data_IF_547568250838
#
_entry.id   IF_547568250838
#
_cell.length_a   1.000
_cell.length_b   1.000
_cell.length_c   1.000
_cell.angle_alpha   90.00
_cell.angle_beta   90.00
_cell.angle_gamma   90.00
#
_symmetry.space_group_name_H-M   'P 1'
#
loop_
_entity.id
_entity.type
_entity.pdbx_description
1 polymer ?
#
# COMPACT_ATOMS: atom_id res chain seq x y z
N UNK A 1 16.17 -10.36 -9.94
CA UNK A 1 16.59 -9.53 -8.86
C UNK A 1 18.03 -8.86 -9.31
N UNK A 2 17.77 -7.59 -9.52
CA UNK A 2 19.03 -6.49 -9.09
C UNK A 2 19.58 -5.89 -8.06
N UNK A 3 20.27 -5.24 -7.59
CA UNK A 3 21.11 -4.62 -7.12
C UNK A 3 20.01 -3.75 -6.20
N UNK A 4 18.78 -3.04 -6.97
CA UNK A 4 18.01 -2.67 -6.18
C UNK A 4 16.55 -3.34 -5.33
N UNK A 5 16.25 -3.90 -6.20
CA UNK A 5 15.40 -5.16 -5.76
C UNK A 5 15.69 -6.04 -5.05
N UNK A 6 16.69 -6.35 -4.71
CA UNK A 6 17.08 -7.52 -3.67
C UNK A 6 16.86 -6.85 -2.32
N UNK A 7 17.65 -5.67 -1.44
CA UNK A 7 17.48 -4.78 -0.71
C UNK A 7 15.51 -4.47 -0.96
N UNK A 8 14.95 -3.75 -1.49
CA UNK A 8 13.88 -3.45 -1.32
C UNK A 8 12.63 -4.74 -0.82
N UNK A 9 12.77 -6.20 -1.51
CA UNK A 9 12.06 -7.18 -1.42
C UNK A 9 12.95 -7.40 0.63
N UNK A 10 14.02 -7.25 0.93
CA UNK A 10 14.56 -7.42 2.27
C UNK A 10 13.63 -6.19 3.19
N UNK A 11 13.54 -5.79 2.77
CA UNK A 11 12.53 -4.46 3.51
C UNK A 11 11.36 -4.76 3.67
N UNK A 12 10.37 -5.17 2.22
CA UNK A 12 9.75 -5.54 2.60
C UNK A 12 9.24 -7.01 3.37
N UNK A 13 9.88 -7.72 3.30
CA UNK A 13 9.83 -9.36 4.19
C UNK A 13 10.07 -8.45 5.75
N UNK A 14 11.00 -7.94 6.42
CA UNK A 14 11.51 -7.77 7.50
C UNK A 14 10.05 -6.97 8.42
N UNK A 15 9.72 -5.75 7.30
CA UNK A 15 8.40 -5.29 8.06
C UNK A 15 7.03 -5.90 8.15
N UNK A 16 7.31 -6.90 6.87
CA UNK A 16 6.02 -8.27 6.90
C UNK A 16 5.97 -8.96 8.17
N UNK A 17 7.16 -9.30 8.44
CA UNK A 17 7.75 -10.02 9.22
C UNK A 17 7.66 -9.84 10.58
N UNK A 18 7.94 -9.02 10.91
CA UNK A 18 7.63 -7.95 12.42
C UNK A 18 6.04 -7.86 12.77
N UNK A 19 5.38 -7.01 11.64
CA UNK A 19 4.31 -6.98 11.76
C UNK A 19 3.43 -8.72 12.16
N UNK A 20 4.15 -9.69 11.24
CA UNK A 20 3.68 -11.29 11.67
C UNK A 20 3.35 -11.96 13.02
N UNK A 21 5.06 -10.75 13.73
CA UNK A 21 5.43 -11.47 15.16
C UNK A 21 5.26 -10.87 16.15
N UNK A 22 4.72 -9.94 16.05
CA UNK A 22 4.57 -8.42 16.89
C UNK A 22 5.53 -8.33 17.66
N UNK A 23 6.49 -7.98 16.36
CA UNK A 23 7.97 -7.24 17.05
C UNK A 23 7.80 -5.91 16.36
N UNK A 24 7.64 -4.53 17.54
CA UNK A 24 8.05 -3.19 16.88
C UNK A 24 8.98 -2.88 16.12
N UNK A 25 7.81 -2.45 14.94
CA UNK A 25 8.53 -1.62 13.49
C UNK A 25 9.91 -0.82 13.50
N UNK A 26 9.92 -0.23 15.28
CA UNK A 26 10.80 0.56 15.56
C UNK A 26 12.46 -0.31 15.96
N UNK A 27 12.12 -1.47 16.01
CA UNK A 27 13.15 -2.19 15.69
C UNK A 27 13.97 -2.45 14.39
N UNK A 28 13.31 -2.15 13.67
CA UNK A 28 13.93 -2.54 12.24
C UNK A 28 14.86 -1.27 11.82
N UNK A 29 16.03 -1.06 11.69
CA UNK A 29 16.66 -0.15 10.81
C UNK A 29 17.28 -0.36 9.59
N UNK A 30 17.09 0.26 8.36
CA UNK A 30 17.35 0.26 7.33
C UNK A 30 18.40 1.51 7.15
N UNK A 31 19.34 1.58 6.58
CA UNK A 31 20.13 2.86 6.27
C UNK A 31 19.72 3.66 5.61
N UNK A 32 19.69 4.83 5.08
CA UNK A 32 19.04 6.00 4.25
C UNK A 32 20.24 5.96 2.81
N UNK A 33 21.42 5.43 3.26
CA UNK A 33 21.98 5.67 2.34
C UNK A 33 23.09 4.24 1.95
N UNK A 34 23.09 3.73 0.70
CA UNK A 34 23.83 2.81 -0.28
C UNK A 34 25.27 3.13 0.10
N UNK A 35 25.61 4.55 0.15
CA UNK A 35 26.86 4.85 -0.36
C UNK A 35 27.77 5.49 0.95
N UNK A 36 27.23 5.46 2.03
CA UNK A 36 28.43 5.08 3.51
C UNK A 36 29.18 3.80 3.11
N UNK A 37 30.55 4.39 2.90
CA UNK A 37 31.73 3.05 2.40
C UNK A 37 32.39 1.98 3.09
N UNK A 38 31.82 2.24 4.50
CA UNK A 38 32.36 1.31 5.05
C UNK A 38 31.66 0.56 6.52
N UNK A 39 29.87 0.96 6.59
CA UNK A 39 28.81 0.41 7.22
C UNK A 39 29.16 -1.31 7.29
N UNK A 40 28.34 -1.34 5.99
CA UNK A 40 28.60 -3.17 5.78
C UNK A 40 27.15 -3.85 5.53
N UNK A 41 25.93 -3.55 6.78
CA UNK A 41 25.01 -3.53 6.49
C UNK A 41 23.52 -3.37 5.73
N UNK A 42 22.77 -3.87 5.71
CA UNK A 42 21.74 -3.65 4.08
C UNK A 42 20.29 -3.26 4.95
N UNK A 43 20.17 -4.21 6.22
CA UNK A 43 19.28 -3.87 7.41
C UNK A 43 19.38 -4.56 8.51
N UNK A 44 19.18 -4.11 9.36
CA UNK A 44 19.15 -4.85 10.70
C UNK A 44 18.09 -4.86 11.29
N UNK A 45 18.00 -5.56 12.64
CA UNK A 45 16.56 -5.59 13.15
C UNK A 45 17.39 -5.87 14.41
N UNK A 46 16.63 -5.09 16.03
CA UNK A 46 17.00 -5.79 17.18
C UNK A 46 15.82 -5.10 18.23
N UNK A 47 15.46 -6.11 19.08
CA UNK A 47 14.41 -5.93 19.83
C UNK A 47 14.43 -6.43 20.86
N UNK A 48 14.20 -5.57 22.60
CA UNK A 48 14.52 -6.22 23.53
C UNK A 48 13.42 -6.77 24.51
N UNK A 49 12.22 -7.64 23.93
CA UNK A 49 11.02 -7.83 24.57
C UNK A 49 11.84 -9.62 24.47
N UNK A 50 10.73 -10.40 25.70
CA UNK A 50 11.32 -11.85 25.60
C UNK A 50 10.86 -12.38 24.46
N UNK A 51 9.70 -12.19 23.91
CA UNK A 51 8.97 -13.09 22.98
C UNK A 51 8.41 -11.93 21.55
N UNK A 52 8.87 -12.24 20.45
CA UNK A 52 9.17 -13.75 20.17
C UNK A 52 10.85 -13.65 20.63
N UNK A 53 11.33 -15.07 20.84
CA UNK A 53 13.07 -15.22 20.69
C UNK A 53 13.49 -15.09 19.72
N UNK A 54 12.63 -15.89 18.62
CA UNK A 54 12.87 -16.02 17.23
C UNK A 54 12.13 -15.99 16.55
N UNK A 55 11.83 -15.58 14.86
CA UNK A 55 10.54 -16.08 13.84
C UNK A 55 11.64 -17.30 13.07
N UNK A 56 10.59 -17.64 12.12
CA UNK A 56 11.13 -18.60 10.97
C UNK A 56 12.27 -18.07 10.05
N UNK A 57 12.83 -16.60 9.92
CA UNK A 57 13.43 -15.66 9.65
C UNK A 57 14.37 -14.78 9.96
N UNK A 58 14.05 -14.78 11.20
CA UNK A 58 14.71 -13.75 12.16
C UNK A 58 15.17 -14.94 13.12
N UNK A 59 16.47 -15.36 13.23
CA UNK A 59 17.02 -16.09 14.43
C UNK A 59 17.42 -15.85 15.83
N UNK A 60 17.55 -14.56 16.22
CA UNK A 60 18.24 -13.68 17.03
C UNK A 60 17.56 -12.31 17.37
N UNK A 61 17.34 -11.77 18.31
CA UNK A 61 17.00 -10.82 18.99
C UNK A 61 17.94 -9.51 18.45
N UNK A 62 18.84 -9.80 17.78
CA UNK A 62 19.40 -8.80 17.28
C UNK A 62 20.39 -9.28 15.93
N UNK A 63 19.78 -9.29 14.97
CA UNK A 63 20.17 -9.65 13.55
C UNK A 63 20.53 -8.61 12.63
N UNK A 64 21.45 -8.95 11.76
CA UNK A 64 21.68 -7.93 10.79
C UNK A 64 22.17 -8.71 9.17
N UNK A 65 21.40 -7.94 8.03
CA UNK A 65 21.37 -8.05 6.97
C UNK A 65 22.30 -8.02 6.47
N UNK A 66 22.84 -8.69 5.34
CA UNK A 66 23.42 -7.90 3.78
C UNK A 66 23.12 -8.74 2.31
N UNK A 67 22.63 -8.34 1.96
CA UNK A 67 22.21 -8.37 0.51
C UNK A 67 23.12 -8.48 -0.65
N UNK A 68 22.94 -9.35 -1.57
CA UNK A 68 23.85 -9.59 -2.62
C UNK A 68 23.75 -9.97 -3.60
N UNK A 69 23.35 -9.00 -4.59
CA UNK A 69 22.40 -9.29 -6.07
C UNK A 69 23.29 -9.88 -7.04
N UNK A 70 24.65 -10.14 -6.61
CA UNK A 70 25.94 -10.96 -7.61
C UNK A 70 26.05 -12.65 -6.30
N UNK A 71 26.77 -13.11 -7.39
CA UNK A 71 27.65 -14.53 -6.88
C UNK A 71 28.44 -14.28 -5.68
N UNK A 72 28.67 -14.75 -4.60
CA UNK A 72 29.28 -14.87 -3.85
C UNK A 72 30.57 -16.14 -3.39
N UNK A 73 31.09 -16.03 -4.10
CA UNK A 73 32.36 -16.72 -4.43
C UNK A 73 33.10 -16.99 -2.52
N UNK A 74 33.54 -18.19 -2.06
CA UNK A 74 33.97 -18.22 -1.12
C UNK A 74 34.81 -17.29 -0.42
N UNK A 75 35.95 -17.04 -1.73
CA UNK A 75 37.05 -15.51 -1.36
C UNK A 75 35.97 -14.58 -0.86
N UNK A 76 35.29 -14.25 -1.40
CA UNK A 76 34.41 -13.23 -1.95
C UNK A 76 33.65 -12.66 0.12
N UNK A 77 32.83 -14.04 0.03
CA UNK A 77 32.10 -14.20 1.71
C UNK A 77 33.34 -13.47 2.56
N UNK A 78 34.10 -14.09 2.82
CA UNK A 78 35.32 -13.76 3.95
C UNK A 78 35.76 -12.41 3.71
N UNK A 79 36.21 -12.06 2.63
CA UNK A 79 36.64 -10.64 2.12
C UNK A 79 35.12 -9.35 2.73
N UNK A 80 34.51 -10.02 2.69
CA UNK A 80 32.80 -9.41 3.14
C UNK A 80 33.07 -8.41 4.52
N UNK A 81 33.54 -9.69 5.52
CA UNK A 81 33.59 -9.70 6.73
C UNK A 81 34.69 -8.50 7.26
N UNK A 82 35.76 -7.91 6.55
CA UNK A 82 36.57 -7.21 6.41
C UNK A 82 36.24 -5.84 6.47
N UNK A 83 37.29 -4.78 7.12
CA UNK A 83 37.19 -3.43 6.58
C UNK A 83 38.61 -3.60 5.32
N UNK A 84 37.81 -2.05 4.36
CA UNK A 84 38.80 -2.13 3.41
C UNK A 84 40.37 -2.29 3.80
N UNK A 85 41.13 -2.80 3.29
CA UNK A 85 42.76 -3.35 3.42
C UNK A 85 42.80 -3.33 4.68
N UNK A 86 42.01 -3.79 5.62
CA UNK A 86 42.74 -3.77 6.91
C UNK A 86 41.98 -5.85 7.52
N UNK A 87 42.58 -6.11 8.69
CA UNK A 87 42.22 -7.55 8.79
C UNK A 87 41.17 -7.11 10.02
N UNK A 88 40.88 -5.93 10.11
CA UNK A 88 39.81 -5.63 11.33
C UNK A 88 38.38 -5.46 10.64
N UNK A 89 37.44 -6.64 11.74
CA UNK A 89 36.03 -6.72 11.12
C UNK A 89 35.25 -5.52 10.99
N UNK A 90 34.31 -5.42 9.94
CA UNK A 90 33.44 -4.52 10.03
C UNK A 90 32.83 -3.91 11.58
N UNK A 91 32.79 -2.93 11.42
CA UNK A 91 31.96 -2.54 12.86
C UNK A 91 30.43 -2.93 13.61
N UNK A 92 29.77 -3.40 12.30
CA UNK A 92 28.49 -3.66 12.32
C UNK A 92 28.38 -5.34 13.19
N UNK A 93 29.18 -6.12 11.86
CA UNK A 93 29.43 -7.45 12.35
C UNK A 93 30.09 -7.94 13.31
N UNK A 94 31.03 -6.76 13.75
CA UNK A 94 32.00 -7.04 15.32
C UNK A 94 30.56 -7.06 16.29
N UNK A 95 29.93 -6.07 16.00
CA UNK A 95 29.20 -5.43 17.23
C UNK A 95 27.71 -6.74 17.11
N UNK A 96 27.03 -7.14 15.72
CA UNK A 96 26.60 -8.02 15.87
C UNK A 96 26.43 -9.43 16.31
N UNK A 97 28.08 -9.79 16.52
CA UNK A 97 28.63 -11.06 16.96
C UNK A 97 29.00 -11.09 18.33
N UNK A 98 29.69 -9.64 18.98
CA UNK A 98 30.08 -10.04 20.22
C UNK A 98 28.54 -9.50 21.02
N UNK A 99 27.62 -9.27 20.79
CA UNK A 99 26.40 -9.77 21.16
C UNK A 99 25.42 -10.94 21.31
N UNK A 100 26.30 -11.89 20.76
CA UNK A 100 25.48 -13.55 20.26
C UNK A 100 24.22 -13.05 19.63
N UNK A 101 24.15 -12.09 18.53
CA UNK A 101 23.17 -11.94 17.43
C UNK A 101 23.63 -12.72 16.17
N UNK A 102 22.80 -12.55 15.02
CA UNK A 102 22.99 -13.50 13.92
C UNK A 102 22.98 -12.38 12.89
N UNK A 103 24.29 -12.84 11.88
CA UNK A 103 24.91 -12.35 10.52
C UNK A 103 24.20 -12.94 9.57
N UNK A 104 23.18 -12.20 8.38
CA UNK A 104 22.64 -13.31 7.63
C UNK A 104 23.27 -12.39 6.42
N UNK A 105 24.02 -13.22 5.24
CA UNK A 105 23.99 -13.04 4.18
C UNK A 105 22.70 -13.48 2.90
N UNK A 106 22.12 -12.15 2.53
CA UNK A 106 21.15 -13.02 1.56
C UNK A 106 21.34 -12.36 0.37
N UNK A 107 21.45 -13.62 -0.19
CA UNK A 107 21.79 -14.05 -1.75
C UNK A 107 20.73 -14.57 -2.33
N UNK A 108 20.87 -13.36 -3.77
CA UNK A 108 19.90 -14.08 -4.82
C UNK A 108 19.96 -15.29 -5.47
N UNK A 109 21.32 -16.40 -5.15
CA UNK A 109 21.30 -17.22 -6.06
C UNK A 109 21.31 -18.38 -5.59
N UNK A 110 21.07 -19.71 -6.20
CA UNK A 110 20.89 -20.66 -5.19
C UNK A 110 21.71 -21.47 -5.09
N UNK A 111 22.11 -21.45 -3.46
CA UNK A 111 23.42 -21.84 -2.65
C UNK A 111 22.80 -23.27 -2.26
N UNK A 112 23.00 -24.71 -2.72
CA UNK A 112 23.17 -25.85 -2.21
C UNK A 112 23.36 -25.97 -0.67
N UNK A 113 22.97 -26.80 0.77
CA UNK A 113 23.70 -26.75 1.68
C UNK A 113 25.54 -27.36 1.32
N UNK A 114 25.63 -28.14 0.54
CA UNK A 114 27.34 -28.62 0.32
C UNK A 114 28.24 -27.16 0.17
N UNK A 115 27.67 -26.06 -0.91
CA UNK A 115 28.17 -24.93 -1.22
C UNK A 115 28.13 -24.18 -0.09
N UNK A 116 27.18 -23.79 0.72
CA UNK A 116 27.06 -22.97 2.16
C UNK A 116 28.07 -23.41 3.06
N UNK A 117 28.14 -24.52 3.31
CA UNK A 117 29.22 -24.51 4.20
C UNK A 117 30.50 -24.10 4.34
N UNK A 118 30.98 -24.11 2.97
CA UNK A 118 32.71 -23.57 2.97
C UNK A 118 32.58 -22.17 3.18
N UNK A 119 31.34 -21.83 2.69
CA UNK A 119 31.50 -20.12 2.28
C UNK A 119 31.01 -19.85 4.11
N UNK A 120 30.31 -20.62 4.76
CA UNK A 120 30.07 -20.29 6.33
C UNK A 120 31.31 -20.32 6.85
N UNK A 121 32.51 -21.61 6.73
CA UNK A 121 33.19 -21.89 7.51
C UNK A 121 34.52 -20.65 6.84
N UNK A 122 35.05 -19.95 6.06
CA UNK A 122 35.56 -18.66 5.37
C UNK A 122 35.12 -17.78 5.88
N UNK A 123 34.13 -17.17 6.42
CA UNK A 123 33.54 -16.52 7.28
C UNK A 123 34.14 -16.55 8.56
N UNK A 124 33.64 -17.60 9.17
CA UNK A 124 34.31 -18.07 10.67
C UNK A 124 36.14 -17.70 10.68
N UNK A 125 36.44 -17.89 9.67
CA UNK A 125 37.87 -17.99 9.43
C UNK A 125 38.01 -16.57 9.38
N UNK A 126 37.51 -15.30 9.01
CA UNK A 126 37.47 -13.99 9.38
C UNK A 126 37.49 -13.62 10.46
N UNK A 127 36.36 -14.01 11.20
CA UNK A 127 36.38 -13.56 12.65
C UNK A 127 37.69 -14.42 13.58
N UNK A 128 38.00 -15.79 13.66
CA UNK A 128 39.51 -16.06 14.06
C UNK A 128 40.39 -15.49 13.66
N UNK A 129 40.42 -14.84 12.76
CA UNK A 129 41.64 -14.19 11.69
C UNK A 129 41.85 -12.50 12.62
N UNK A 130 40.78 -11.60 13.13
CA UNK A 130 40.42 -11.03 13.83
C UNK A 130 40.53 -11.00 15.29
N UNK A 131 41.01 -12.25 15.66
CA UNK A 131 41.24 -12.53 17.33
C UNK A 131 40.26 -13.10 18.18
N UNK A 132 39.09 -12.98 16.96
CA UNK A 132 37.45 -13.35 18.11
C UNK A 132 37.42 -14.93 18.37
N UNK A 133 37.36 -14.78 19.94
CA UNK A 133 37.34 -16.18 20.51
C UNK A 133 35.67 -16.55 19.90
N UNK A 134 35.00 -16.31 19.99
CA UNK A 134 33.39 -16.74 19.52
C UNK A 134 33.59 -17.19 18.48
N UNK A 135 34.51 -17.36 17.15
CA UNK A 135 34.24 -17.50 15.71
C UNK A 135 33.51 -19.02 15.59
N UNK A 136 33.78 -20.01 16.21
CA UNK A 136 33.46 -21.27 16.01
C UNK A 136 32.06 -21.39 16.76
N UNK A 137 31.39 -20.52 17.22
CA UNK A 137 30.07 -20.50 17.86
C UNK A 137 29.18 -19.42 17.50
N UNK A 138 30.13 -18.19 16.35
CA UNK A 138 28.90 -16.85 15.53
C UNK A 138 27.80 -17.58 14.99
N UNK A 139 26.80 -16.96 15.01
CA UNK A 139 25.48 -17.29 14.42
C UNK A 139 25.90 -16.44 13.03
N UNK A 140 26.16 -17.42 11.77
CA UNK A 140 26.09 -16.95 10.64
C UNK A 140 25.32 -17.45 9.79
N UNK A 141 24.57 -16.96 8.88
CA UNK A 141 23.64 -17.99 8.26
C UNK A 141 23.56 -17.24 6.45
N UNK A 142 23.32 -18.48 5.51
CA UNK A 142 22.95 -17.84 4.27
C UNK A 142 21.52 -18.22 3.96
N UNK A 143 20.66 -16.85 3.30
CA UNK A 143 19.62 -16.87 2.88
C UNK A 143 19.71 -16.69 0.88
N UNK A 144 19.75 -18.14 0.62
CA UNK A 144 20.11 -18.30 -0.58
C UNK A 144 19.00 -18.21 -1.62
N UNK A 145 18.57 -17.70 -2.83
CA UNK A 145 17.54 -17.92 -3.81
C UNK A 145 15.89 -18.69 -3.23
N UNK A 146 16.20 -19.92 -2.51
CA UNK A 146 15.09 -20.99 -2.15
C UNK A 146 14.50 -20.51 -1.05
N UNK A 147 15.55 -20.24 -0.14
CA UNK A 147 15.32 -19.89 1.42
C UNK A 147 14.32 -18.38 1.24
N UNK A 148 15.12 -17.25 0.54
CA UNK A 148 14.53 -16.04 0.14
C UNK A 148 12.63 -16.14 -0.71
N UNK A 149 12.90 -16.99 -1.82
CA UNK A 149 11.54 -17.40 -2.14
C UNK A 149 10.56 -17.77 -1.10
N UNK A 150 10.75 -19.15 -0.36
CA UNK A 150 9.90 -19.62 0.83
C UNK A 150 9.26 -18.55 1.19
N UNK A 151 10.35 -17.43 2.05
CA UNK A 151 10.02 -16.07 2.83
C UNK A 151 9.31 -15.04 1.99
N UNK A 152 9.44 -14.99 0.69
CA UNK A 152 8.88 -14.37 -0.35
C UNK A 152 7.54 -14.60 -0.11
N UNK A 153 6.73 -15.98 -0.41
CA UNK A 153 5.99 -16.83 -0.29
C UNK A 153 4.86 -16.75 0.53
N UNK A 154 5.29 -16.11 1.94
CA UNK A 154 4.93 -15.86 3.16
C UNK A 154 3.89 -14.57 3.35
N UNK A 155 4.37 -13.47 2.05
CA UNK A 155 3.71 -12.10 2.22
C UNK A 155 3.11 -11.80 0.83
N UNK A 156 1.72 -11.34 1.00
CA UNK A 156 1.38 -10.88 -0.57
C UNK A 156 1.86 -10.05 -1.24
N UNK A 157 2.23 -8.89 -0.22
CA UNK A 157 2.69 -7.97 -0.98
C UNK A 157 4.33 -8.10 -1.81
N UNK A 158 4.52 -8.80 -0.55
CA UNK A 158 6.59 -9.80 -1.43
C UNK A 158 6.08 -10.23 -2.42
N UNK A 159 5.14 -11.61 -2.87
CA UNK A 159 4.56 -12.08 -3.61
C UNK A 159 4.59 -11.25 -5.20
N UNK A 160 3.51 -9.76 -4.80
CA UNK A 160 3.00 -9.24 -5.99
C UNK A 160 4.25 -8.26 -6.32
N UNK A 161 5.28 -7.69 -5.64
CA UNK A 161 6.10 -7.38 -5.72
C UNK A 161 7.07 -7.93 -6.81
N UNK A 162 7.36 -9.04 -6.24
CA UNK A 162 8.33 -9.33 -7.32
C UNK A 162 8.13 -10.46 -8.48
N UNK A 163 6.51 -10.65 -8.64
CA UNK A 163 6.09 -10.80 -9.79
C UNK A 163 6.03 -9.50 -10.64
N UNK A 164 5.66 -8.39 -10.04
CA UNK A 164 5.27 -7.55 -10.94
C UNK A 164 6.74 -7.12 -11.83
N UNK A 165 8.10 -6.95 -10.97
CA UNK A 165 9.57 -7.18 -11.17
C UNK A 165 10.04 -7.93 -12.40
N UNK A 166 8.76 -9.22 -12.39
CA UNK A 166 9.00 -10.27 -13.58
C UNK A 166 8.36 -10.02 -14.44
N UNK A 167 7.69 -8.92 -14.83
CA UNK A 167 6.66 -8.89 -15.60
C UNK A 167 5.57 -9.66 -15.69
N UNK A 168 4.94 -10.04 -14.52
CA UNK A 168 3.69 -11.06 -14.83
C UNK A 168 2.72 -10.52 -12.80
N UNK A 169 1.68 -11.49 -13.01
CA UNK A 169 0.65 -10.38 -12.00
C UNK A 169 0.19 -11.47 -11.08
N UNK A 170 -0.22 -11.64 -9.96
CA UNK A 170 -0.50 -12.78 -9.10
C UNK A 170 -2.45 -12.46 -9.67
N UNK A 171 -3.17 -11.60 -9.44
CA UNK A 171 -4.08 -11.65 -10.38
C UNK A 171 -4.52 -10.40 -10.94
N UNK A 172 -5.16 -9.92 -12.44
CA UNK A 172 -5.69 -9.29 -12.85
C UNK A 172 -6.23 -8.12 -11.92
N UNK A 173 -5.19 -6.82 -12.51
CA UNK A 173 -5.33 -6.00 -11.91
C UNK A 173 -5.32 -6.09 -10.11
N UNK A 174 -3.78 -6.67 -9.86
CA UNK A 174 -3.59 -6.84 -8.63
C UNK A 174 -2.42 -5.59 -8.66
N UNK A 175 -2.19 -5.03 -8.08
CA UNK A 175 -0.77 -3.94 -7.96
C UNK A 175 -0.40 -3.62 -6.50
N UNK A 176 0.96 -3.19 -6.21
CA UNK A 176 0.96 -2.76 -5.07
C UNK A 176 0.86 -1.24 -4.69
N UNK A 177 0.86 -1.06 -3.95
CA UNK A 177 0.42 0.24 -3.03
C UNK A 177 1.31 1.08 -3.84
N UNK A 178 3.06 1.03 -4.07
CA UNK A 178 3.93 1.94 -4.99
C UNK A 178 3.36 2.24 -6.09
N UNK A 179 2.80 1.28 -7.04
CA UNK A 179 2.43 0.61 -8.46
C UNK A 179 1.17 1.52 -8.66
N UNK A 180 0.30 1.74 -7.17
CA UNK A 180 -0.56 2.36 -7.03
C UNK A 180 -1.05 3.95 -7.25
N UNK A 181 0.53 4.17 -6.68
CA UNK A 181 0.83 5.58 -6.17
C UNK A 181 1.62 6.20 -7.64
N UNK A 182 2.08 5.28 -8.24
CA UNK A 182 3.02 5.66 -9.53
C UNK A 182 1.96 6.51 -10.44
N UNK A 183 0.58 6.77 -10.12
CA UNK A 183 0.38 7.64 -11.25
C UNK A 183 0.09 9.09 -11.37
N UNK A 184 0.20 9.86 -12.22
CA UNK A 184 0.45 11.19 -12.13
C UNK A 184 -0.44 12.04 -11.27
N UNK A 185 -2.05 11.61 -11.00
CA UNK A 185 -2.86 12.06 -10.18
C UNK A 185 -2.45 12.08 -9.04
N UNK A 186 -1.71 10.73 -8.94
CA UNK A 186 -2.09 9.96 -6.84
C UNK A 186 -0.32 10.88 -6.83
N UNK A 187 -0.08 11.36 -7.47
CA UNK A 187 1.89 11.98 -6.54
C UNK A 187 1.13 13.34 -6.19
N UNK A 188 -0.04 13.95 -6.81
CA UNK A 188 -0.17 15.33 -6.34
C UNK A 188 -0.38 15.33 -4.76
N UNK A 189 -0.34 16.46 -3.71
CA UNK A 189 -0.95 16.41 -2.34
C UNK A 189 -2.29 16.25 -2.29
N UNK A 190 -2.51 15.57 -1.23
CA UNK A 190 -3.54 14.70 -0.54
C UNK A 190 -4.29 16.52 0.29
N UNK A 191 -5.24 16.51 -0.25
CA UNK A 191 -5.77 18.18 0.79
C UNK A 191 -6.95 17.41 0.90
N UNK A 192 -7.20 18.28 2.53
CA UNK A 192 -8.62 16.59 3.46
C UNK A 192 -8.75 17.75 4.37
N UNK A 193 -10.05 17.73 4.46
CA UNK A 193 -10.35 18.55 6.01
C UNK A 193 -10.36 17.62 7.44
N UNK A 194 -11.04 18.29 8.61
CA UNK A 194 -10.80 17.66 10.03
C UNK A 194 -11.60 15.99 9.90
N UNK A 195 -12.56 16.03 9.31
CA UNK A 195 -13.40 15.00 9.30
C UNK A 195 -12.52 13.44 8.65
N UNK A 196 -12.30 14.29 7.38
CA UNK A 196 -11.18 13.24 6.22
C UNK A 196 -10.07 12.35 6.81
N UNK A 197 -9.35 13.36 8.14
CA UNK A 197 -8.36 13.45 8.67
C UNK A 197 -8.84 12.38 10.05
N UNK A 198 -9.30 12.92 10.92
CA UNK A 198 -10.13 11.73 11.62
C UNK A 198 -10.17 10.10 11.14
N UNK A 199 -10.84 10.01 10.20
CA UNK A 199 -11.40 8.99 9.13
C UNK A 199 -10.00 7.67 8.83
N UNK A 200 -8.98 8.94 8.66
CA UNK A 200 -7.77 8.73 7.87
C UNK A 200 -6.29 8.11 8.93
N UNK A 201 -6.76 8.48 10.20
CA UNK A 201 -5.94 8.35 11.52
C UNK A 201 -6.60 6.97 12.08
N UNK A 202 -8.21 7.17 11.78
CA UNK A 202 -8.68 5.86 12.70
C UNK A 202 -8.08 4.70 11.70
N UNK A 203 -8.16 4.59 10.38
CA UNK A 203 -8.06 3.70 9.44
C UNK A 203 -6.51 2.86 9.79
N UNK A 204 -5.37 3.78 10.16
CA UNK A 204 -4.08 3.70 10.37
C UNK A 204 -3.92 3.07 11.63
N UNK A 205 -4.69 3.41 12.42
CA UNK A 205 -4.63 2.76 13.98
C UNK A 205 -5.13 1.11 13.66
N UNK A 206 -6.16 1.43 12.99
CA UNK A 206 -6.81 -0.46 12.73
C UNK A 206 -6.19 -1.59 11.89
N UNK A 207 -5.67 -0.36 10.90
CA UNK A 207 -5.05 -1.86 9.90
C UNK A 207 -2.92 -1.95 10.91
N UNK A 208 -3.02 -1.39 11.79
CA UNK A 208 -1.63 -1.73 12.20
C UNK A 208 -2.29 -3.43 12.92
N UNK A 209 -3.76 -3.26 13.62
CA UNK A 209 -3.96 -4.85 14.06
C UNK A 209 -4.24 -5.77 12.89
N UNK A 210 -3.84 -7.02 13.17
CA UNK A 210 -3.83 -8.27 12.21
C UNK A 210 -5.49 -8.77 12.21
N UNK A 211 -5.83 -8.73 10.71
CA UNK A 211 -7.33 -9.60 10.53
C UNK A 211 -8.35 -8.35 10.56
N UNK A 212 -8.12 -7.03 10.27
CA UNK A 212 -8.37 -6.01 10.64
C UNK A 212 -9.65 -5.85 9.12
N UNK A 213 -10.92 -5.70 9.03
CA UNK A 213 -11.68 -5.65 8.03
C UNK A 213 -12.48 -4.15 7.97
N UNK A 214 -12.49 -4.05 7.03
CA UNK A 214 -12.91 -2.46 7.19
C UNK A 214 -13.69 -2.44 5.39
N UNK A 215 -14.46 -0.95 5.63
CA UNK A 215 -15.82 -1.22 4.60
C UNK A 215 -15.72 0.57 4.42
N UNK A 216 -15.31 1.34 3.08
CA UNK A 216 -15.49 2.61 3.05
C UNK A 216 -16.62 2.63 1.51
N UNK A 217 -17.76 3.42 2.32
CA UNK A 217 -18.91 3.74 1.27
C UNK A 217 -18.71 5.07 1.14
N UNK A 218 -19.35 5.38 -0.49
CA UNK A 218 -19.95 6.94 -0.69
C UNK A 218 -20.23 7.00 -2.17
N UNK A 219 -20.93 8.34 -2.40
CA UNK A 219 -20.94 8.29 -3.54
C UNK A 219 -20.00 8.57 -5.06
N UNK A 220 -20.17 8.25 -5.79
CA UNK A 220 -18.58 8.49 -6.78
C UNK A 220 -18.23 9.29 -6.66
N UNK A 221 -17.13 9.65 -7.04
CA UNK A 221 -16.05 10.65 -7.45
C UNK A 221 -15.26 11.87 -6.06
N UNK A 222 -16.35 11.34 -5.17
CA UNK A 222 -15.99 11.57 -3.65
C UNK A 222 -14.73 12.00 -3.02
N UNK A 223 -13.92 10.79 -3.72
CA UNK A 223 -12.37 10.88 -2.89
C UNK A 223 -11.91 9.55 -2.15
N UNK A 224 -13.23 8.41 -2.13
CA UNK A 224 -12.75 7.04 -1.33
C UNK A 224 -11.20 6.41 -1.65
N UNK A 225 -11.30 6.09 -2.76
CA UNK A 225 -9.85 5.45 -3.53
C UNK A 225 -8.74 6.36 -3.04
N UNK A 226 -8.75 7.90 -3.09
CA UNK A 226 -7.75 8.25 -2.47
C UNK A 226 -7.78 8.39 -1.40
N UNK A 227 -8.60 8.18 -0.73
CA UNK A 227 -8.39 8.01 1.26
C UNK A 227 -7.86 7.51 1.28
N UNK A 228 -8.38 6.08 0.86
CA UNK A 228 -7.54 4.27 0.89
C UNK A 228 -5.95 4.58 0.78
N UNK A 229 -5.66 5.01 -0.53
CA UNK A 229 -4.18 5.26 -1.29
C UNK A 229 -3.47 6.45 0.54
N UNK A 230 -4.07 7.35 0.91
CA UNK A 230 -3.59 7.78 1.60
C UNK A 230 -2.88 7.34 3.07
N UNK A 231 -4.15 6.54 3.48
CA UNK A 231 -4.25 5.74 4.34
C UNK A 231 -3.20 4.72 4.65
N UNK A 232 -2.80 4.44 3.19
CA UNK A 232 -1.13 3.54 3.61
C UNK A 232 -0.18 4.39 2.64
N UNK A 233 -0.07 5.43 3.05
CA UNK A 233 1.15 6.36 2.12
C UNK A 233 1.89 6.23 2.89
N UNK A 234 3.65 6.07 2.46
CA UNK A 234 4.68 5.63 2.72
C UNK A 234 5.46 7.27 3.36
N UNK A 235 5.73 7.16 4.86
CA UNK A 235 6.21 8.55 5.48
C UNK A 235 7.58 8.36 4.36
N UNK A 236 7.57 10.35 4.25
CA UNK A 236 8.92 10.68 3.56
C UNK A 236 10.04 10.08 4.35
N UNK A 237 10.42 10.21 5.43
CA UNK A 237 11.29 9.85 5.70
C UNK A 237 11.19 8.40 6.50
N UNK A 238 12.14 7.89 6.19
CA UNK A 238 12.37 6.40 6.22
C UNK A 238 12.55 6.58 8.07
N UNK A 239 11.76 5.36 8.78
CA UNK A 239 12.08 5.01 10.25
C UNK A 239 11.98 6.32 11.28
N UNK A 240 10.94 7.68 10.96
CA UNK A 240 10.08 8.53 11.54
C UNK A 240 8.41 7.80 11.70
N UNK A 241 8.06 7.12 11.18
CA UNK A 241 6.92 6.75 11.41
C UNK A 241 6.77 4.72 10.79
N UNK A 242 7.65 3.98 11.85
CA UNK A 242 7.83 2.53 11.33
C UNK A 242 6.04 1.59 11.45
N UNK A 243 5.34 2.14 12.05
CA UNK A 243 4.21 1.40 11.51
C UNK A 243 3.27 1.91 10.96
N UNK A 244 3.57 3.04 9.91
CA UNK A 244 3.14 3.46 8.82
C UNK A 244 3.98 2.56 7.59
N UNK A 245 5.03 2.24 7.77
CA UNK A 245 6.28 1.81 7.15
C UNK A 245 5.93 0.61 6.68
N UNK A 246 5.51 -0.35 8.00
CA UNK A 246 4.81 -1.30 7.90
C UNK A 246 3.54 -1.61 7.28
N UNK A 247 2.51 -1.21 7.49
CA UNK A 247 1.33 -1.72 6.92
C UNK A 247 1.31 -0.40 5.18
N UNK A 248 2.40 0.07 5.04
CA UNK A 248 2.14 0.41 3.83
C UNK A 248 3.26 -0.60 2.59
N UNK A 249 3.98 -1.57 3.78
CA UNK A 249 4.99 -2.11 2.71
C UNK A 249 3.68 -3.72 2.87
N UNK A 250 3.03 -4.06 3.66
CA UNK A 250 1.87 -4.93 3.54
C UNK A 250 0.85 -5.14 2.21
N UNK A 251 0.60 -3.75 1.59
CA UNK A 251 -0.66 -3.60 1.18
C UNK A 251 -0.25 -3.86 -0.53
N UNK A 252 -1.73 -4.85 -0.88
CA UNK A 252 -1.93 -4.88 -2.05
C UNK A 252 -3.28 -4.17 -2.70
N UNK A 253 -3.31 -3.83 -4.09
CA UNK A 253 -4.45 -3.31 -4.51
C UNK A 253 -5.61 -3.86 -6.13
N UNK A 254 -6.45 -4.43 -5.53
CA UNK A 254 -7.27 -4.76 -6.57
C UNK A 254 -8.37 -4.33 -7.09
N UNK A 255 -9.18 -4.41 -8.61
CA UNK A 255 -9.94 -3.45 -8.78
C UNK A 255 -11.04 -4.59 -8.92
N UNK A 256 -12.15 -4.65 -8.45
CA UNK A 256 -13.04 -6.11 -8.11
C UNK A 256 -13.57 -5.58 -9.73
N UNK A 257 -13.52 -4.94 -10.71
CA UNK A 257 -13.77 -4.54 -12.11
C UNK A 257 -13.28 -5.45 -12.87
N UNK A 258 -11.49 -5.57 -12.20
CA UNK A 258 -10.81 -6.39 -13.65
C UNK A 258 -10.89 -7.81 -13.06
N UNK A 259 -11.04 -8.62 -12.11
CA UNK A 259 -11.19 -9.74 -11.86
C UNK A 259 -12.36 -10.10 -10.65
N UNK A 260 -12.88 -11.33 -11.57
CA UNK A 260 -14.10 -12.23 -10.75
C UNK A 260 -13.08 -13.23 -9.75
N UNK A 261 -11.90 -13.70 -9.95
CA UNK A 261 -11.22 -14.72 -9.23
C UNK A 261 -10.33 -14.08 -7.98
N UNK A 262 -11.12 -13.05 -7.54
CA UNK A 262 -10.68 -12.19 -6.30
C UNK A 262 -11.28 -13.15 -4.70
N UNK A 263 -12.05 -13.42 -5.09
CA UNK A 263 -12.81 -14.55 -3.88
C UNK A 263 -12.23 -15.87 -3.75
N UNK A 264 -11.56 -16.74 -4.91
CA UNK A 264 -10.84 -17.81 -5.01
C UNK A 264 -9.31 -17.55 -4.50
N UNK A 265 -8.97 -16.35 -4.67
CA UNK A 265 -7.26 -15.92 -4.31
C UNK A 265 -7.87 -16.08 -3.27
N UNK A 266 -8.21 -14.86 -2.16
CA UNK A 266 -8.25 -14.90 -0.54
C UNK A 266 -8.64 -16.37 0.06
N UNK A 267 -9.07 -17.37 -0.51
CA UNK A 267 -9.18 -18.87 -0.01
C UNK A 267 -7.59 -19.61 -0.47
N UNK A 268 -7.45 -19.56 -1.05
CA UNK A 268 -5.90 -19.87 -2.11
C UNK A 268 -4.64 -19.60 -0.77
N UNK A 269 -4.88 -17.95 -0.51
CA UNK A 269 -3.69 -17.45 0.43
C UNK A 269 -4.22 -17.90 1.44
N UNK A 270 -5.41 -17.41 2.34
CA UNK A 270 -5.44 -17.99 3.38
C UNK A 270 -5.30 -20.10 3.77
N UNK A 271 -5.64 -20.53 2.71
CA UNK A 271 -5.46 -21.80 2.93
C UNK A 271 -3.60 -22.06 2.76
N UNK A 272 -3.02 -21.04 2.44
CA UNK A 272 -1.16 -20.64 2.76
C UNK A 272 -0.96 -20.11 3.82
N UNK A 273 -1.40 -19.78 4.41
CA UNK A 273 -1.44 -18.63 5.59
C UNK A 273 -0.57 -17.71 5.17
N UNK A 274 -0.76 -17.26 4.02
CA UNK A 274 -0.17 -15.90 3.58
C UNK A 274 -0.48 -15.07 4.57
N UNK A 275 0.29 -13.96 4.62
CA UNK A 275 -0.31 -12.17 5.51
C UNK A 275 -0.20 -11.00 4.89
N UNK A 276 -1.03 -10.55 4.69
CA UNK A 276 -0.96 -8.99 3.99
C UNK A 276 -2.70 -7.92 3.82
N UNK A 277 -2.51 -7.12 3.57
CA UNK A 277 -3.54 -6.06 3.66
C UNK A 277 -4.12 -6.00 2.01
N UNK A 278 -5.45 -6.05 1.46
CA UNK A 278 -5.70 -6.32 0.31
C UNK A 278 -6.84 -4.88 0.76
N UNK A 279 -6.76 -4.59 -0.05
CA UNK A 279 -7.61 -3.25 -0.91
C UNK A 279 -8.51 -3.69 -2.23
N UNK A 280 -9.89 -3.99 -2.00
CA UNK A 280 -10.40 -4.04 -2.96
C UNK A 280 -11.59 -3.06 -3.37
N UNK A 281 -11.13 -2.42 -4.52
CA UNK A 281 -12.47 -1.17 -5.00
C UNK A 281 -13.37 -1.70 -6.17
N UNK A 282 -14.52 -0.88 -5.91
CA UNK A 282 -15.28 -1.28 -6.70
C UNK A 282 -15.66 -2.32 -6.25
N UNK A 283 -16.18 -2.94 -4.77
CA UNK A 283 -16.74 -4.05 -4.19
C UNK A 283 -17.99 -4.34 -3.74
N UNK A 284 -18.83 -4.26 -4.03
CA UNK A 284 -20.32 -4.32 -3.93
C UNK A 284 -20.41 -5.39 -2.85
N UNK A 285 -21.70 -4.95 -2.18
CA UNK A 285 -22.13 -5.54 -0.21
C UNK A 285 -21.99 -6.88 -0.66
N UNK A 286 -22.36 -7.79 -2.02
CA UNK A 286 -22.06 -8.79 -2.20
C UNK A 286 -20.70 -9.64 -2.01
N UNK A 287 -19.93 -8.96 -2.77
CA UNK A 287 -18.89 -9.27 -2.58
C UNK A 287 -17.90 -9.20 -1.66
N UNK A 288 -18.36 -8.28 -1.02
CA UNK A 288 -17.64 -7.82 0.54
C UNK A 288 -18.31 -8.90 1.41
N UNK A 289 -19.35 -8.99 1.49
CA UNK A 289 -20.41 -10.31 2.39
C UNK A 289 -19.06 -11.65 2.26
N UNK A 290 -18.95 -12.06 1.43
CA UNK A 290 -18.33 -13.14 0.68
C UNK A 290 -16.78 -13.33 1.20
N UNK A 291 -15.86 -11.97 0.72
CA UNK A 291 -14.72 -11.69 0.92
C UNK A 291 -14.57 -11.69 2.88
N UNK A 292 -15.12 -10.83 3.26
CA UNK A 292 -15.29 -10.62 4.72
C UNK A 292 -15.64 -12.35 5.57
N UNK A 293 -16.66 -13.10 4.95
CA UNK A 293 -16.53 -14.68 5.69
C UNK A 293 -15.13 -15.57 5.31
N UNK A 294 -14.51 -15.34 4.19
CA UNK A 294 -13.44 -15.74 3.66
C UNK A 294 -12.43 -15.67 4.57
N UNK A 295 -11.94 -14.45 4.66
CA UNK A 295 -11.04 -14.00 5.93
C UNK A 295 -11.60 -14.06 7.37
N UNK A 296 -12.66 -13.92 7.79
CA UNK A 296 -13.18 -14.08 9.44
C UNK A 296 -12.76 -15.90 9.28
N UNK A 297 -13.08 -16.55 8.48
CA UNK A 297 -12.90 -17.91 8.99
C UNK A 297 -11.40 -19.04 8.61
N UNK A 298 -11.05 -18.40 7.37
CA UNK A 298 -9.48 -19.26 6.78
C UNK A 298 -7.94 -18.40 6.81
N UNK A 299 -8.43 -16.88 7.63
CA UNK A 299 -7.04 -16.02 7.02
C UNK A 299 -7.23 -15.59 8.33
N UNK A 300 -6.33 -15.95 9.34
CA UNK A 300 -5.75 -14.57 10.04
C UNK A 300 -4.62 -13.83 9.94
N UNK A 301 -4.09 -13.95 8.98
CA UNK A 301 -3.18 -12.95 8.53
C UNK A 301 -3.58 -11.69 7.89
N UNK A 302 -4.94 -12.05 7.21
CA UNK A 302 -5.37 -11.39 5.89
C UNK A 302 -5.98 -9.92 6.57
N UNK A 303 -5.81 -8.69 6.55
CA UNK A 303 -6.62 -7.93 6.57
C UNK A 303 -7.28 -7.23 5.39
N UNK A 304 -8.21 -6.44 5.23
CA UNK A 304 -9.32 -6.19 4.11
C UNK A 304 -10.19 -5.23 4.36
N UNK A 305 -9.49 -3.85 3.08
CA UNK A 305 -10.45 -2.49 3.04
C UNK A 305 -11.22 -3.06 1.54
N UNK A 306 -12.34 -2.96 2.17
CA UNK A 306 -12.99 -2.66 0.57
C UNK A 306 -13.66 -1.73 0.01
N UNK A 307 -13.89 -1.15 -0.54
CA UNK A 307 -14.29 0.83 -1.23
C UNK A 307 -15.93 0.28 -2.35
N UNK A 308 -16.50 0.78 -1.96
CA UNK A 308 -18.07 0.90 -2.76
C UNK A 308 -18.73 2.52 -2.95
N UNK A 309 -19.58 2.52 -4.08
CA UNK A 309 -19.88 3.51 -4.73
C UNK A 309 -21.59 3.78 -4.46
N UNK A 310 -21.92 2.97 -3.74
CA UNK A 310 -23.25 2.78 -3.84
C UNK A 310 -23.65 2.67 -2.42
N UNK A 311 -24.00 3.73 -1.49
CA UNK A 311 -24.74 3.87 0.17
C UNK A 311 -26.19 3.47 0.73
N UNK A 312 -26.61 3.22 -0.59
CA UNK A 312 -27.97 2.69 -0.21
C UNK A 312 -27.98 1.44 0.02
N UNK A 313 -27.32 0.26 0.07
CA UNK A 313 -27.14 -1.29 -0.35
C UNK A 313 -26.86 -1.41 1.10
N UNK A 314 -26.38 -0.65 2.24
CA UNK A 314 -25.84 -0.89 3.44
C UNK A 314 -27.20 -0.96 4.24
N UNK A 315 -27.43 -1.76 4.64
CA UNK A 315 -28.32 -2.39 6.19
C UNK A 315 -27.73 -1.57 7.10
N UNK A 316 -27.98 -1.09 8.14
CA UNK A 316 -27.46 -0.23 9.05
C UNK A 316 -27.01 -0.88 10.63
N UNK A 317 -26.96 -2.63 10.15
CA UNK A 317 -26.39 -3.23 10.98
C UNK A 317 -25.12 -3.48 10.81
N UNK A 318 -24.64 -2.52 11.86
CA UNK A 318 -22.88 -2.54 12.36
C UNK A 318 -22.45 -3.60 12.71
N UNK A 319 -21.87 -4.64 11.73
CA UNK A 319 -21.26 -5.85 12.54
C UNK A 319 -20.01 -4.83 13.36
N UNK A 320 -20.47 -5.30 15.10
CA UNK A 320 -18.96 -5.03 15.56
C UNK A 320 -17.46 -5.37 15.34
N UNK A 321 -17.03 -5.94 14.16
CA UNK A 321 -15.93 -6.86 13.96
C UNK A 321 -15.60 -6.17 12.50
N UNK A 322 -16.12 -5.06 12.43
CA UNK A 322 -16.24 -4.30 11.05
C UNK A 322 -16.07 -3.03 11.07
N UNK A 323 -14.89 -1.79 10.69
CA UNK A 323 -15.11 -0.86 10.75
C UNK A 323 -15.45 -0.23 9.65
N UNK A 324 -17.06 0.26 9.54
CA UNK A 324 -17.72 0.74 8.42
C UNK A 324 -17.26 2.34 8.46
N UNK A 325 -17.13 2.94 7.41
CA UNK A 325 -16.98 4.15 7.46
C UNK A 325 -17.78 4.84 6.54
N UNK A 326 -18.09 5.53 6.24
CA UNK A 326 -19.31 6.72 5.02
C UNK A 326 -18.46 7.98 4.84
N UNK A 327 -17.99 8.07 3.17
CA UNK A 327 -17.88 9.03 3.19
C UNK A 327 -18.62 10.41 2.84
N UNK A 328 -18.39 11.45 3.18
CA UNK A 328 -19.47 12.52 2.51
C UNK A 328 -19.02 14.06 2.21
N UNK A 329 -19.50 14.34 1.16
CA UNK A 329 -18.82 15.82 0.27
C UNK A 329 -17.66 16.54 1.51
N UNK A 330 -16.57 16.85 0.70
CA UNK A 330 -15.47 17.69 1.36
C UNK A 330 -15.95 19.00 1.38
N UNK A 331 -15.36 19.73 2.94
CA UNK A 331 -15.48 21.22 3.11
C UNK A 331 -15.47 21.98 1.45
N UNK A 332 -15.71 22.70 1.21
CA UNK A 332 -15.67 23.93 0.28
C UNK A 332 -14.23 24.31 0.12
N UNK A 333 -13.45 24.60 1.10
CA UNK A 333 -11.86 24.88 1.64
C UNK A 333 -11.32 23.93 0.85
N UNK A 334 -11.50 22.72 1.25
CA UNK A 334 -11.17 21.45 0.21
C UNK A 334 -10.92 21.61 -1.08
N UNK A 335 -11.85 21.68 -1.84
CA UNK A 335 -11.86 21.78 -2.57
C UNK A 335 -11.78 23.34 -3.80
N UNK A 336 -11.45 24.55 -3.11
CA UNK A 336 -10.88 25.62 -3.20
C UNK A 336 -9.20 25.38 -3.36
N UNK A 337 -8.66 24.88 -2.26
CA UNK A 337 -6.94 24.43 -2.20
C UNK A 337 -6.93 23.14 -3.48
N UNK A 338 -7.92 22.15 -3.89
CA UNK A 338 -7.72 21.43 -4.54
C UNK A 338 -7.42 21.64 -6.32
N UNK A 339 -8.75 23.12 -5.75
CA UNK A 339 -8.40 23.81 -7.32
C UNK A 339 -7.22 24.69 -7.55
N UNK A 340 -7.16 25.21 -6.71
CA UNK A 340 -5.71 26.66 -6.91
C UNK A 340 -4.42 25.49 -6.90
N UNK A 341 -4.46 24.27 -6.79
CA UNK A 341 -3.39 23.60 -7.10
C UNK A 341 -2.88 23.22 -7.65
N UNK A 342 -4.37 22.32 -9.18
CA UNK A 342 -4.00 22.06 -10.62
C UNK A 342 -4.14 22.63 -11.18
N UNK A 343 -5.16 24.09 -11.23
CA UNK A 343 -5.31 25.20 -11.55
C UNK A 343 -4.87 26.75 -11.43
N UNK A 344 -3.46 26.63 -11.31
CA UNK A 344 -3.53 27.66 -10.92
C UNK A 344 -3.03 29.24 -10.74
N UNK A 345 -3.48 29.00 -12.55
CA UNK A 345 -3.81 30.24 -13.63
C UNK A 345 -5.38 30.79 -13.53
N UNK A 346 -6.08 29.84 -12.96
CA UNK A 346 -7.85 30.74 -12.28
C UNK A 346 -7.72 31.79 -11.58
N UNK A 347 -8.94 32.59 -12.00
CA UNK A 347 -8.53 33.78 -11.26
C UNK A 347 -9.90 33.48 -10.42
N UNK A 348 -10.21 34.55 -8.86
CA UNK A 348 -10.97 34.22 -7.93
C UNK A 348 -12.00 33.75 -8.24
N UNK A 349 -12.60 33.91 -9.41
CA UNK A 349 -14.14 34.12 -9.90
C UNK A 349 -14.59 33.09 -10.20
N UNK A 350 -13.56 31.86 -11.20
CA UNK A 350 -13.10 30.85 -11.87
C UNK A 350 -13.09 29.43 -10.56
N UNK A 351 -12.25 30.00 -10.03
CA UNK A 351 -11.88 29.27 -8.61
C UNK A 351 -13.29 28.85 -7.72
N UNK A 352 -14.14 30.35 -7.20
CA UNK A 352 -15.51 30.33 -6.30
C UNK A 352 -16.33 29.50 -7.76
N UNK A 353 -16.78 29.74 -8.92
CA UNK A 353 -17.66 28.99 -9.71
C UNK A 353 -17.26 27.51 -9.37
N UNK A 354 -16.07 26.85 -9.44
CA UNK A 354 -15.64 25.46 -8.96
C UNK A 354 -16.18 24.95 -8.14
N UNK A 355 -16.06 25.54 -6.72
CA UNK A 355 -16.40 25.12 -5.97
C UNK A 355 -17.81 24.95 -6.07
N UNK A 356 -18.25 26.08 -6.00
CA UNK A 356 -20.04 26.24 -6.07
C UNK A 356 -20.13 24.94 -7.21
N UNK A 357 -20.18 24.73 -8.09
CA UNK A 357 -20.43 23.55 -9.56
C UNK A 357 -20.40 22.31 -7.97
N UNK A 358 -18.92 22.17 -7.65
CA UNK A 358 -18.59 21.12 -7.28
C UNK A 358 -19.05 20.35 -5.99
N UNK A 359 -19.83 21.47 -5.34
CA UNK A 359 -20.74 20.82 -4.06
C UNK A 359 -20.33 19.68 -3.08
N UNK A 360 -18.75 20.02 -3.09
CA UNK A 360 -17.84 18.87 -2.40
C UNK A 360 -17.22 17.59 -2.97
N UNK A 361 -17.38 17.39 -3.69
CA UNK A 361 -16.85 16.17 -4.83
C UNK A 361 -15.76 16.88 -5.86
N UNK A 362 -14.56 16.30 -5.28
CA UNK A 362 -13.32 16.32 -6.34
C UNK A 362 -13.16 16.07 -7.48
N UNK A 363 -13.78 15.14 -7.89
CA UNK A 363 -13.92 14.68 -9.14
C UNK A 363 -14.37 15.80 -9.99
N UNK A 364 -15.50 16.02 -9.33
CA UNK A 364 -16.46 17.30 -10.21
C UNK A 364 -15.13 18.51 -10.52
N UNK A 365 -14.76 19.09 -9.39
CA UNK A 365 -13.74 20.31 -9.44
C UNK A 365 -12.97 19.98 -10.16
N UNK A 366 -12.19 18.65 -10.37
CA UNK A 366 -11.15 18.27 -11.82
C UNK A 366 -11.78 18.41 -12.88
N UNK A 367 -13.10 17.90 -13.46
CA UNK A 367 -13.90 17.93 -14.22
C UNK A 367 -13.93 19.37 -14.97
N UNK A 368 -14.67 20.25 -14.11
CA UNK A 368 -14.77 21.59 -14.41
C UNK A 368 -13.38 22.43 -14.97
N UNK A 369 -12.34 22.00 -14.05
CA UNK A 369 -11.11 22.80 -14.32
C UNK A 369 -10.91 22.58 -15.63
N UNK A 370 -10.69 21.31 -15.75
CA UNK A 370 -9.84 20.81 -17.07
C UNK A 370 -10.83 21.53 -18.04
N UNK A 371 -12.31 21.51 -17.70
CA UNK A 371 -13.08 21.88 -18.77
C UNK A 371 -12.84 23.61 -19.47
N UNK A 372 -12.51 24.08 -17.92
CA UNK A 372 -12.30 25.59 -18.30
C UNK A 372 -10.93 26.27 -18.91
N UNK A 373 -10.33 25.34 -18.38
CA UNK A 373 -8.46 25.55 -19.08
C UNK A 373 -8.59 25.03 -20.27
N UNK A 374 -9.72 24.22 -21.03
CA UNK A 374 -9.57 24.06 -22.52
C UNK A 374 -9.92 25.41 -23.37
N UNK A 375 -10.52 26.39 -22.83
CA UNK A 375 -11.27 27.09 -23.64
C UNK A 375 -12.98 27.35 -23.55
N UNK A 376 -13.53 26.16 -23.30
CA UNK A 376 -14.60 25.94 -23.16
C UNK A 376 -15.68 26.16 -21.91
N UNK A 377 -15.45 27.90 -22.17
CA UNK A 377 -15.78 28.80 -20.81
C UNK A 377 -17.80 28.23 -20.54
N UNK A 378 -18.20 27.88 -21.56
CA UNK A 378 -19.82 27.27 -21.59
C UNK A 378 -19.85 25.79 -20.60
N UNK A 379 -18.57 25.46 -20.11
CA UNK A 379 -19.09 23.89 -19.38
C UNK A 379 -19.82 24.09 -18.30
N UNK A 380 -19.81 25.00 -17.59
CA UNK A 380 -20.64 25.48 -16.20
C UNK A 380 -21.95 25.55 -16.67
N UNK A 381 -22.14 25.59 -17.76
CA UNK A 381 -23.89 25.04 -18.34
C UNK A 381 -24.13 23.73 -18.20
N UNK A 382 -24.95 22.72 -17.43
CA UNK A 382 -25.31 21.56 -17.28
C UNK A 382 -25.74 21.22 -18.62
N UNK A 383 -25.71 21.50 -19.70
CA UNK A 383 -25.91 21.19 -20.63
C UNK A 383 -25.09 20.60 -21.62
N UNK A 384 -23.73 20.28 -21.37
CA UNK A 384 -22.32 19.56 -22.13
C UNK A 384 -22.54 18.21 -22.33
N UNK A 385 -23.41 17.22 -22.94
CA UNK A 385 -23.33 16.31 -22.81
C UNK A 385 -22.39 15.15 -22.94
N UNK A 386 -21.20 15.83 -22.63
CA UNK A 386 -19.89 15.10 -22.39
C UNK A 386 -19.87 15.28 -20.90
N UNK A 387 -20.18 16.03 -20.35
CA UNK A 387 -19.69 16.48 -18.90
C UNK A 387 -21.19 15.18 -18.18
N UNK A 388 -22.27 15.42 -18.55
CA UNK A 388 -23.00 14.10 -18.02
C UNK A 388 -22.51 12.62 -18.43
N UNK A 389 -22.25 12.48 -19.58
CA UNK A 389 -21.90 11.18 -19.53
C UNK A 389 -20.62 10.61 -19.12
N UNK A 390 -19.41 11.99 -18.73
CA UNK A 390 -17.73 11.26 -17.98
C UNK A 390 -18.97 11.31 -16.53
N UNK A 391 -20.02 11.86 -16.17
CA UNK A 391 -20.35 11.57 -14.81
C UNK A 391 -21.59 10.48 -14.28
N UNK A 392 -22.15 10.11 -15.46
CA UNK A 392 -23.08 9.07 -15.29
C UNK A 392 -22.98 7.49 -15.25
N UNK A 393 -21.89 7.74 -16.18
CA UNK A 393 -20.85 6.29 -16.92
C UNK A 393 -22.02 5.37 -17.74
N UNK A 394 -22.99 6.31 -18.64
CA UNK A 394 -24.07 5.67 -19.43
C UNK A 394 -23.14 5.30 -20.45
N UNK A 395 -23.19 4.44 -21.32
CA UNK A 395 -22.76 3.91 -22.54
C UNK A 395 -23.29 4.43 -23.85
N UNK A 396 -24.73 4.98 -23.41
CA UNK A 396 -25.60 5.31 -24.51
C UNK A 396 -27.05 6.71 -24.40
N UNK A 397 -26.36 7.11 -25.40
CA UNK A 397 -28.08 7.94 -25.68
C UNK A 397 -28.97 7.49 -25.13
N UNK A 398 -29.38 7.03 -24.41
CA UNK A 398 -30.44 6.45 -23.70
C UNK A 398 -31.55 7.55 -23.52
N UNK A 399 -32.87 7.23 -23.57
CA UNK A 399 -33.84 8.21 -22.90
C UNK A 399 -33.62 8.38 -21.52
N UNK A 400 -33.08 7.58 -20.72
CA UNK A 400 -32.34 8.41 -19.41
C UNK A 400 -31.74 8.47 -19.51
N UNK A 401 -30.65 9.14 -19.95
CA UNK A 401 -29.94 10.37 -20.41
C UNK A 401 -30.13 11.48 -20.57
N UNK A 402 -31.15 12.15 -21.18
CA UNK A 402 -32.52 13.14 -22.02
C UNK A 402 -32.66 13.18 -20.16
N UNK A 403 -33.37 12.39 -19.46
CA UNK A 403 -34.23 12.63 -18.73
C UNK A 403 -33.37 13.62 -17.13
N UNK A 404 -32.22 12.34 -17.09
CA UNK A 404 -30.96 12.94 -16.32
C UNK A 404 -30.54 14.12 -16.47
N UNK A 405 -30.02 14.23 -17.26
CA UNK A 405 -29.53 15.71 -18.18
C UNK A 405 -31.01 16.76 -17.50
N UNK A 406 -32.15 16.75 -18.16
CA UNK A 406 -33.42 17.34 -17.77
C UNK A 406 -33.63 18.02 -16.38
N UNK A 407 -33.37 16.61 -15.28
CA UNK A 407 -33.51 16.49 -14.23
C UNK A 407 -31.98 17.51 -13.51
N UNK A 408 -30.96 17.34 -13.95
CA UNK A 408 -29.91 18.03 -13.92
C UNK A 408 -30.05 19.59 -13.52
N UNK A 409 -30.98 20.08 -14.58
CA UNK A 409 -31.14 21.91 -14.74
C UNK A 409 -31.97 21.96 -13.62
N UNK A 410 -32.21 21.23 -12.45
CA UNK A 410 -33.22 21.84 -11.30
C UNK A 410 -32.80 21.24 -9.70
N UNK A 411 -32.58 22.77 -8.94
CA UNK A 411 -32.16 21.88 -8.02
C UNK A 411 -33.08 21.08 -7.03
N UNK A 412 -34.38 21.24 -7.17
CA UNK A 412 -35.20 20.45 -6.95
C UNK A 412 -36.77 20.66 -7.42
N UNK A 413 -37.32 19.44 -7.96
CA UNK A 413 -38.25 20.12 -8.66
C UNK A 413 -39.30 18.85 -7.91
N UNK A 414 -40.76 18.89 -7.78
CA UNK A 414 -42.09 18.42 -7.44
C UNK A 414 -43.56 18.09 -8.34
N UNK A 415 -43.85 17.06 -7.58
CA UNK A 415 -45.22 16.48 -8.71
C UNK A 415 -46.13 17.29 -8.71
N UNK A 416 -46.48 18.09 -7.21
CA UNK A 416 -47.82 19.25 -6.81
C UNK A 416 -47.12 20.33 -6.03
N UNK A 417 -47.98 21.35 -6.83
CA UNK A 417 -47.83 23.00 -6.11
C UNK A 417 -46.75 23.58 -7.15
N UNK A 418 -46.46 24.50 -6.38
CA UNK A 418 -45.53 25.65 -7.45
C UNK A 418 -44.03 25.53 -7.79
N UNK A 419 -44.28 24.35 -8.11
CA UNK A 419 -42.90 23.65 -8.88
C UNK A 419 -43.55 22.72 -10.24
N UNK A 420 -45.04 22.82 -10.49
CA UNK A 420 -45.25 21.78 -11.34
C UNK A 420 -45.28 21.96 -13.11
N UNK A 421 -44.49 23.05 -13.65
CA UNK A 421 -44.18 23.38 -14.63
C UNK A 421 -42.93 22.73 -15.01
N UNK A 422 -41.89 22.66 -13.98
CA UNK A 422 -40.52 21.96 -14.33
C UNK A 422 -40.59 20.78 -14.41
N UNK A 423 -41.91 19.56 -13.91
CA UNK A 423 -42.23 18.15 -13.92
C UNK A 423 -43.22 18.22 -15.39
N UNK A 424 -43.30 19.23 -15.83
CA UNK A 424 -43.48 19.03 -17.37
C UNK A 424 -42.38 19.30 -18.06
N UNK A 425 -41.76 20.30 -18.33
CA UNK A 425 -40.84 20.39 -18.59
C UNK A 425 -39.72 18.49 -19.16
N UNK A 426 -39.25 18.24 -17.82
CA UNK A 426 -38.73 17.09 -17.66
C UNK A 426 -39.60 15.89 -18.44
N UNK A 427 -41.03 15.91 -18.16
CA UNK A 427 -41.95 14.93 -18.91
C UNK A 427 -42.23 14.74 -20.67
N UNK A 428 -41.24 16.21 -20.97
CA UNK A 428 -41.61 16.34 -22.49
C UNK A 428 -40.33 15.80 -22.98
N UNK A 429 -38.84 15.99 -22.74
CA UNK A 429 -37.62 15.86 -23.08
C UNK A 429 -36.95 14.28 -23.30
#
# INVERSE_FOLDING_TARGET
MNQTQLPELLKILLYSEAQLFKIPAACIHVPLQETIPDGGEDARIRWNTPQPEKTNWIPSHFTIFQSKAMDMGIKQCKKEFFQKKTSKLKPSIEEVLDANGAYILFFNRPCVPNSQKPRIAKMREAVEEAGKLYAKSANIQIYDSNKIATWTNSHLSAITAVKNWLGKVILPGAITWQNWNDSNLNQNPYFSDEINEGILQQLRSYFNERHAIARLVGLSGIGKSRLALETFRRPEKTNEQPDQETISRSVIYINAATSSEIPNAIVQWGNQQISGIIIVDNCDLQLHDLLKLEIRHKSRNLSLLTIDNNPENENSNSDPNELFKKIEPVSDDVIKKITQHFYPSFNPEEISRVVEFSQGFPRIAMLIGEANLRGKSSIARLDDPALVRKLTRLADENEATRVISSCSLFSHFGITGDKSDQWKFIAKS
#
